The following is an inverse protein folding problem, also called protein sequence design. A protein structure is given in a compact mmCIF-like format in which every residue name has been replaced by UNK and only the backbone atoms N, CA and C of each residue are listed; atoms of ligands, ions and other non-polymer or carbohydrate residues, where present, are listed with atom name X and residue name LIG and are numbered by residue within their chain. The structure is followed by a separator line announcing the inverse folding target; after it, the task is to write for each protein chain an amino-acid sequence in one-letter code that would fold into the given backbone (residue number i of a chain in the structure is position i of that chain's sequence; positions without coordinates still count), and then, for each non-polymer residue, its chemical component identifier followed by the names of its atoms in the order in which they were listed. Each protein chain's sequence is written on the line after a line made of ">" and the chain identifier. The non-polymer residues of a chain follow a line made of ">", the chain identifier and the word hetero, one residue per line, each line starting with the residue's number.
data_IF_517084888031
#
_entry.id   IF_517084888031
#
_cell.length_a   1.000
_cell.length_b   1.000
_cell.length_c   1.000
_cell.angle_alpha   90.00
_cell.angle_beta   90.00
_cell.angle_gamma   90.00
#
_symmetry.space_group_name_H-M   'P 1'
#
loop_
_entity.id
_entity.type
_entity.pdbx_description
1 polymer ?
#
# COMPACT_ATOMS: atom_id res chain seq x y z
N UNK A 1 3.85 -18.73 -10.01
CA UNK A 1 2.88 -20.02 -10.62
C UNK A 1 1.68 -20.22 -10.00
N UNK A 2 0.67 -20.19 -10.91
CA UNK A 2 -0.52 -20.51 -10.27
C UNK A 2 -0.55 -22.27 -10.75
N UNK A 3 -1.38 -22.64 -9.61
CA UNK A 3 -1.58 -23.76 -10.39
C UNK A 3 -2.51 -24.39 -11.76
N UNK A 4 -2.88 -23.58 -12.11
CA UNK A 4 -3.33 -23.58 -13.75
C UNK A 4 -2.87 -22.79 -14.48
N UNK A 5 -1.46 -22.37 -14.25
CA UNK A 5 -0.91 -21.58 -15.69
C UNK A 5 -1.53 -20.12 -15.89
N UNK A 6 -2.69 -19.81 -14.80
CA UNK A 6 -3.23 -18.66 -14.76
C UNK A 6 -2.13 -17.24 -14.45
N UNK A 7 -2.53 -16.25 -15.33
CA UNK A 7 -1.55 -15.02 -15.27
C UNK A 7 -1.79 -14.48 -13.93
N UNK A 8 -0.65 -13.55 -12.99
CA UNK A 8 -1.04 -13.10 -11.92
C UNK A 8 -2.10 -12.32 -11.68
N UNK A 9 -1.35 -11.47 -10.39
CA UNK A 9 -2.07 -10.15 -10.32
C UNK A 9 -1.80 -9.31 -11.40
N UNK A 10 -2.87 -8.21 -12.11
CA UNK A 10 -2.95 -7.53 -13.05
C UNK A 10 -3.68 -6.30 -12.45
N UNK A 11 -3.32 -4.96 -12.54
CA UNK A 11 -3.75 -3.88 -12.11
C UNK A 11 -5.38 -3.46 -12.61
N UNK A 12 -6.05 -4.49 -13.90
CA UNK A 12 -7.35 -4.18 -14.43
C UNK A 12 -8.06 -5.47 -13.80
N UNK A 13 -7.78 -6.15 -12.51
CA UNK A 13 -8.88 -7.42 -12.67
C UNK A 13 -10.13 -5.98 -11.67
N UNK A 14 -11.58 -6.76 -12.96
CA UNK A 14 -12.95 -6.26 -12.58
C UNK A 14 -13.01 -7.64 -11.13
N UNK A 15 -13.99 -6.25 -10.47
CA UNK A 15 -14.05 -6.59 -9.50
C UNK A 15 -16.15 -7.47 -9.89
N UNK A 16 -16.93 -8.33 -8.70
CA UNK A 16 -17.90 -8.56 -9.13
C UNK A 16 -18.57 -8.30 -7.80
N UNK A 17 -20.19 -7.74 -7.38
CA UNK A 17 -20.58 -7.86 -6.21
C UNK A 17 -20.86 -9.10 -6.01
N UNK A 18 -21.04 -9.64 -4.56
CA UNK A 18 -21.84 -10.15 -4.09
C UNK A 18 -23.04 -9.69 -4.53
N UNK A 19 -23.83 -10.96 -5.05
CA UNK A 19 -25.48 -10.73 -5.49
C UNK A 19 -26.06 -9.84 -6.69
N UNK A 20 -25.23 -9.48 -7.38
CA UNK A 20 -25.34 -8.32 -8.89
C UNK A 20 -24.72 -8.98 -9.61
N UNK A 21 -24.69 -9.57 -10.96
CA UNK A 21 -24.16 -9.46 -12.46
C UNK A 21 -23.18 -8.66 -12.75
N UNK A 22 -23.26 -7.54 -12.16
CA UNK A 22 -22.62 -6.48 -12.35
C UNK A 22 -21.75 -6.24 -12.34
N UNK A 23 -19.72 -6.25 -13.22
CA UNK A 23 -18.91 -5.52 -13.17
C UNK A 23 -18.70 -3.99 -12.20
N UNK A 24 -18.16 -4.12 -11.33
CA UNK A 24 -17.57 -3.21 -10.24
C UNK A 24 -16.38 -2.78 -11.48
N UNK A 25 -16.03 -1.96 -11.87
CA UNK A 25 -14.66 -1.44 -11.90
C UNK A 25 -13.78 -0.44 -10.78
N UNK A 26 -13.65 -1.88 -9.81
CA UNK A 26 -13.36 -1.70 -8.62
C UNK A 26 -11.88 -1.98 -8.70
N UNK A 27 -11.06 -1.41 -8.72
CA UNK A 27 -9.30 -1.33 -9.03
C UNK A 27 -8.94 -2.24 -7.57
N UNK A 28 -9.28 -3.54 -7.82
CA UNK A 28 -8.34 -4.38 -6.66
C UNK A 28 -6.72 -4.12 -6.31
N UNK A 29 -6.95 -3.59 -5.12
CA UNK A 29 -5.29 -3.40 -4.88
C UNK A 29 -4.68 -4.84 -4.72
N UNK A 30 -3.60 -5.00 -5.52
CA UNK A 30 -3.19 -6.66 -4.91
C UNK A 30 -3.14 -7.25 -4.26
N UNK A 31 -2.81 -6.63 -2.63
CA UNK A 31 -2.85 -6.55 -1.37
C UNK A 31 -4.68 -7.54 -1.74
N UNK A 32 -5.61 -6.93 -1.68
CA UNK A 32 -6.88 -7.71 -1.66
C UNK A 32 -6.89 -8.71 -2.78
N UNK A 33 -5.86 -9.32 -3.76
CA UNK A 33 -6.17 -9.86 -4.68
C UNK A 33 -5.60 -11.28 -3.53
N UNK A 34 -4.30 -10.93 -3.11
CA UNK A 34 -3.53 -12.04 -3.07
C UNK A 34 -3.90 -12.46 -1.25
N UNK A 35 -4.90 -11.63 -0.33
CA UNK A 35 -5.71 -11.81 0.42
C UNK A 35 -6.70 -13.00 -0.10
N UNK A 36 -7.47 -12.74 -0.92
CA UNK A 36 -8.75 -13.64 -1.12
C UNK A 36 -7.98 -15.10 -1.49
N UNK A 37 -6.65 -15.20 -2.28
CA UNK A 37 -6.20 -16.67 -2.29
C UNK A 37 -5.33 -17.39 -0.99
N UNK A 38 -4.77 -16.82 -0.27
CA UNK A 38 -4.96 -16.87 1.10
C UNK A 38 -5.22 -17.37 2.43
N UNK A 39 -6.99 -16.85 1.94
CA UNK A 39 -7.84 -16.77 3.11
C UNK A 39 -7.78 -19.10 3.32
N UNK A 40 -8.06 -19.14 3.86
CA UNK A 40 -8.75 -20.98 4.27
C UNK A 40 -10.02 -20.97 4.20
N UNK A 41 -10.76 -21.06 3.29
CA UNK A 41 -11.88 -21.92 3.09
C UNK A 41 -12.28 -23.59 2.86
N UNK A 42 -13.32 -24.24 3.27
CA UNK A 42 -13.86 -25.10 3.16
C UNK A 42 -13.70 -26.18 1.73
N UNK A 43 -13.39 -25.31 0.99
CA UNK A 43 -13.37 -25.65 -0.01
C UNK A 43 -11.55 -26.42 -0.53
N UNK A 44 -10.85 -26.96 -1.19
CA UNK A 44 -9.48 -26.94 -1.13
C UNK A 44 -8.51 -25.83 -1.54
N UNK A 45 -7.99 -25.28 -0.69
CA UNK A 45 -6.94 -24.39 -0.64
C UNK A 45 -5.58 -24.99 -1.14
N UNK A 46 -5.58 -25.84 -2.58
CA UNK A 46 -4.52 -26.59 -2.71
C UNK A 46 -2.96 -25.46 -3.21
N UNK A 47 -3.05 -24.26 -3.06
CA UNK A 47 -2.01 -23.11 -2.78
C UNK A 47 -1.38 -23.43 -1.53
N UNK A 48 -2.26 -23.61 -0.17
CA UNK A 48 -1.91 -23.90 0.86
C UNK A 48 -1.05 -25.28 1.07
N UNK A 49 -1.32 -26.23 0.70
CA UNK A 49 -0.62 -27.13 0.71
C UNK A 49 0.57 -27.68 0.45
N UNK A 50 1.61 -26.51 -0.50
CA UNK A 50 2.35 -26.95 -1.14
C UNK A 50 3.21 -25.86 -0.37
N UNK A 51 4.46 -27.11 0.66
CA UNK A 51 5.52 -25.98 2.02
C UNK A 51 6.29 -25.20 1.18
N UNK A 52 6.94 -25.44 0.50
CA UNK A 52 8.14 -24.91 -0.06
C UNK A 52 7.45 -23.67 -1.11
N UNK A 53 7.10 -24.04 -1.84
CA UNK A 53 6.23 -23.42 -3.31
C UNK A 53 5.23 -22.03 -2.42
N UNK A 54 4.70 -22.22 -1.58
CA UNK A 54 4.13 -21.22 -0.78
C UNK A 54 4.89 -20.44 -0.12
N UNK A 55 6.16 -20.59 0.34
CA UNK A 55 6.99 -19.63 0.91
C UNK A 55 7.50 -18.53 -0.25
N UNK A 56 8.02 -19.63 -1.61
CA UNK A 56 8.12 -18.82 -2.64
C UNK A 56 7.22 -17.79 -3.30
N UNK A 57 5.83 -18.41 -3.37
CA UNK A 57 4.83 -17.58 -3.72
C UNK A 57 4.23 -16.04 -2.35
N UNK A 58 4.41 -16.20 -1.25
CA UNK A 58 4.38 -15.48 -0.26
C UNK A 58 5.19 -14.37 -0.23
N UNK A 59 6.83 -14.68 -0.35
CA UNK A 59 7.84 -13.77 -0.75
C UNK A 59 7.51 -13.04 -1.79
N UNK A 60 7.48 -13.65 -3.31
CA UNK A 60 6.93 -13.00 -4.31
C UNK A 60 5.83 -11.94 -4.53
N UNK A 61 4.80 -12.34 -3.96
CA UNK A 61 3.71 -11.61 -3.79
C UNK A 61 4.01 -10.17 -2.39
N UNK A 62 4.80 -10.56 -1.30
CA UNK A 62 5.30 -9.69 -0.81
C UNK A 62 6.05 -8.28 -1.37
N UNK A 63 6.84 -8.77 -2.43
CA UNK A 63 7.51 -7.93 -2.91
C UNK A 63 6.64 -7.34 -3.93
N UNK A 64 5.76 -7.47 -4.67
CA UNK A 64 4.90 -6.92 -5.38
C UNK A 64 3.80 -5.58 -4.55
N UNK A 65 3.50 -5.83 -3.44
CA UNK A 65 2.75 -5.54 -2.58
C UNK A 65 3.33 -3.93 -2.19
N UNK A 66 4.92 -4.77 -1.95
CA UNK A 66 5.79 -3.45 -1.54
C UNK A 66 6.23 -2.65 -3.10
N UNK A 67 6.10 -2.91 -3.72
CA UNK A 67 6.78 -2.49 -4.89
C UNK A 67 5.77 -1.22 -5.17
N UNK A 68 4.10 -1.59 -5.06
CA UNK A 68 2.91 -0.65 -5.62
C UNK A 68 3.03 0.17 -4.57
N UNK A 69 3.19 -0.05 -3.01
CA UNK A 69 3.73 1.03 -1.75
C UNK A 69 4.89 1.87 -2.07
N UNK A 70 5.75 1.31 -2.85
CA UNK A 70 6.92 2.47 -2.90
C UNK A 70 6.86 3.49 -3.65
N UNK A 71 5.66 2.57 -5.22
CA UNK A 71 5.44 3.69 -6.49
C UNK A 71 4.51 4.98 -5.66
N UNK A 72 3.34 4.41 -4.82
CA UNK A 72 2.46 5.31 -4.45
C UNK A 72 3.24 6.20 -3.53
N UNK A 73 4.08 6.07 -2.69
CA UNK A 73 4.48 6.81 -1.71
C UNK A 73 5.58 7.88 -2.71
N UNK A 74 6.58 7.01 -3.97
CA UNK A 74 7.36 7.78 -4.79
C UNK A 74 6.16 8.86 -5.26
N UNK A 75 5.22 8.81 -6.08
CA UNK A 75 4.09 9.36 -6.52
C UNK A 75 3.53 10.45 -5.98
N UNK A 76 3.12 10.11 -4.79
CA UNK A 76 2.60 11.32 -3.84
C UNK A 76 3.35 12.15 -3.03
N UNK A 77 4.92 11.97 -2.93
CA UNK A 77 5.60 12.75 -1.68
C UNK A 77 5.00 13.90 -1.94
N UNK A 78 4.97 14.50 -2.97
CA UNK A 78 3.96 15.81 -2.29
C UNK A 78 2.79 16.36 -1.25
N UNK A 79 2.00 15.31 -1.64
CA UNK A 79 0.91 15.34 -0.65
C UNK A 79 1.17 14.49 0.62
N UNK A 80 1.76 13.96 1.02
CA UNK A 80 2.49 13.38 1.84
C UNK A 80 3.53 14.43 2.95
N UNK A 81 4.05 15.19 1.99
CA UNK A 81 4.80 16.38 2.89
C UNK A 81 3.74 17.32 3.58
N UNK A 82 3.00 17.73 2.51
CA UNK A 82 1.75 18.74 2.80
C UNK A 82 0.96 18.37 4.56
N UNK A 83 0.28 17.08 3.98
CA UNK A 83 0.53 16.53 5.25
C UNK A 83 1.10 16.49 6.47
N UNK A 84 2.69 16.30 6.29
CA UNK A 84 3.00 16.24 7.16
C UNK A 84 3.54 17.65 8.00
N UNK A 85 3.56 18.68 7.24
CA UNK A 85 3.49 20.22 7.28
C UNK A 85 2.07 20.41 8.35
N UNK A 86 0.73 20.37 7.74
CA UNK A 86 -0.44 20.59 8.61
C UNK A 86 -0.01 19.86 10.15
N UNK A 87 -0.15 18.88 10.03
CA UNK A 87 0.39 18.11 11.30
C UNK A 87 1.36 18.62 12.27
N UNK A 88 2.63 19.74 11.59
CA UNK A 88 3.59 20.18 12.86
C UNK A 88 2.96 21.84 13.04
N UNK A 89 2.11 22.09 12.01
CA UNK A 89 1.83 24.01 12.31
C UNK A 89 0.29 23.09 13.22
N UNK A 90 -0.27 22.33 13.29
CA UNK A 90 -1.19 22.11 13.88
C UNK A 90 -0.98 21.80 15.88
N UNK A 91 -0.07 21.05 16.10
CA UNK A 91 0.90 20.65 16.86
C UNK A 91 1.79 21.82 18.10
N UNK A 92 2.23 22.61 17.06
CA UNK A 92 2.57 23.85 17.33
C UNK A 92 1.55 24.84 17.93
N UNK A 93 0.65 24.93 17.32
CA UNK A 93 -0.64 25.53 17.43
C UNK A 93 -1.54 25.36 19.08
N UNK A 94 -1.07 23.86 18.82
CA UNK A 94 -1.59 23.16 20.46
C UNK A 94 -0.76 23.54 21.37
N UNK A 95 0.36 23.92 21.52
CA UNK A 95 1.55 23.87 22.55
C UNK A 95 1.50 25.36 23.31
N UNK A 96 0.92 25.64 24.03
CA UNK A 96 0.58 26.76 24.90
C UNK A 96 1.69 28.24 25.16
N UNK A 97 2.80 27.40 25.02
CA UNK A 97 3.76 28.29 25.85
C UNK A 97 5.19 29.59 24.83
N UNK A 98 4.35 30.12 24.36
CA UNK A 98 5.09 31.28 23.32
C UNK A 98 6.51 31.67 23.35
N UNK A 99 7.31 31.62 24.56
CA UNK A 99 8.77 31.53 25.56
C UNK A 99 9.43 30.56 24.33
N UNK A 100 8.88 29.37 23.99
CA UNK A 100 10.12 28.42 24.39
C UNK A 100 9.73 28.01 21.88
N UNK A 101 9.49 29.15 20.97
CA UNK A 101 9.05 29.16 19.72
C UNK A 101 9.95 29.55 19.24
N UNK A 102 11.25 28.71 18.87
CA UNK A 102 11.91 28.33 17.67
C UNK A 102 11.63 28.95 16.63
N UNK A 103 12.12 29.47 15.48
CA UNK A 103 11.62 30.51 14.18
C UNK A 103 11.32 29.39 13.20
N UNK A 104 10.07 29.56 12.58
CA UNK A 104 9.54 28.34 11.46
C UNK A 104 10.53 28.58 10.02
N UNK A 105 11.30 27.93 10.17
CA UNK A 105 12.21 28.14 8.32
C UNK A 105 11.34 26.95 7.73
N UNK A 106 11.02 26.98 7.18
CA UNK A 106 10.31 25.77 6.10
C UNK A 106 11.25 25.52 4.87
N UNK A 107 12.56 24.44 4.64
CA UNK A 107 13.27 24.41 3.94
C UNK A 107 12.84 24.08 2.92
N UNK A 108 13.29 24.66 1.59
CA UNK A 108 12.80 23.97 -0.40
C UNK A 108 12.76 22.56 0.01
N UNK A 109 12.54 22.13 -0.34
CA UNK A 109 12.45 20.40 -0.57
C UNK A 109 14.33 20.04 -1.75
N UNK A 110 14.77 20.63 -2.13
CA UNK A 110 15.62 20.88 -2.73
C UNK A 110 16.97 21.24 -1.82
N UNK A 111 16.68 21.34 -0.53
CA UNK A 111 18.02 21.16 0.46
C UNK A 111 18.20 20.03 1.26
N UNK A 112 19.35 19.80 -0.07
CA UNK A 112 20.22 18.64 0.22
C UNK A 112 21.28 19.21 1.47
N UNK A 113 20.88 19.15 2.72
CA UNK A 113 22.14 19.42 4.28
C UNK A 113 23.11 18.86 4.11
N UNK A 114 23.70 20.04 3.57
CA UNK A 114 25.71 19.80 3.82
C UNK A 114 25.63 20.37 4.72
N UNK A 115 26.80 20.08 4.75
CA UNK A 115 28.00 18.61 5.40
C UNK A 115 27.57 17.44 6.11
#
# INVERSE_FOLDING_TARGET
>A
MFPRGEDGYAINFKGVEPGTSNQINKMSSSMSFYAYHLIVRSTENRLLNYRQLLHQYLVDMYAKIEAERLLFIRLNQKKLRVDEYIHLKDAITNDSDPANHGKLVILPSTFTGCP
#
